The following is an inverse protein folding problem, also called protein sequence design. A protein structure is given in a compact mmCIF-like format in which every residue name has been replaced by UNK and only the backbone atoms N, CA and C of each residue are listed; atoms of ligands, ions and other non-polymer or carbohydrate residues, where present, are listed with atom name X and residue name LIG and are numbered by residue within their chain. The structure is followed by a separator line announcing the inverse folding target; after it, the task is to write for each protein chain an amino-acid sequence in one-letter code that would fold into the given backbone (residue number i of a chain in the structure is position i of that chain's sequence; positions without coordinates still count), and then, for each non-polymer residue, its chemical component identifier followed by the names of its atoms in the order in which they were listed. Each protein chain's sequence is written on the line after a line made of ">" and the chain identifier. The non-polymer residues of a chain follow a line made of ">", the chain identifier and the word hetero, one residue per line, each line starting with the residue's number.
data_IF_336973286036
#
_entry.id   IF_336973286036
#
_cell.length_a   1.000
_cell.length_b   1.000
_cell.length_c   1.000
_cell.angle_alpha   90.00
_cell.angle_beta   90.00
_cell.angle_gamma   90.00
#
_symmetry.space_group_name_H-M   'P 1'
#
loop_
_entity.id
_entity.type
_entity.pdbx_description
1 polymer ?
#
# COMPACT_ATOMS: atom_id res chain seq x y z
N UNK A 1 12.33 7.43 -14.21
CA UNK A 1 12.12 8.36 -12.86
C UNK A 1 12.98 7.66 -12.09
N UNK A 2 14.40 7.76 -11.22
CA UNK A 2 14.37 6.73 -9.61
C UNK A 2 13.98 7.62 -8.78
N UNK A 3 13.37 6.83 -7.71
CA UNK A 3 13.02 6.96 -6.22
C UNK A 3 14.05 6.39 -5.55
N UNK A 4 14.75 7.07 -4.73
CA UNK A 4 15.90 6.45 -4.29
C UNK A 4 16.74 4.86 -4.34
N UNK A 5 17.28 4.81 -5.52
CA UNK A 5 17.88 4.38 -6.53
C UNK A 5 17.02 3.39 -7.29
N UNK A 6 15.54 3.53 -6.88
CA UNK A 6 14.37 2.52 -7.68
C UNK A 6 13.82 3.10 -8.41
N UNK A 7 14.24 2.36 -9.57
CA UNK A 7 13.37 2.97 -10.73
C UNK A 7 11.87 2.90 -10.70
N UNK A 8 10.76 3.65 -11.15
CA UNK A 8 9.77 3.83 -10.59
C UNK A 8 9.44 3.20 -12.71
N UNK A 9 8.64 2.34 -12.15
CA UNK A 9 7.35 1.82 -13.30
C UNK A 9 6.05 2.17 -13.66
N UNK A 10 5.83 3.39 -13.94
CA UNK A 10 4.63 4.30 -14.11
C UNK A 10 3.65 3.76 -15.26
N UNK A 11 4.50 2.83 -15.60
CA UNK A 11 3.27 1.88 -16.87
C UNK A 11 2.47 0.96 -16.38
N UNK A 12 3.15 0.80 -15.44
CA UNK A 12 2.14 -0.44 -14.55
C UNK A 12 1.01 0.26 -13.24
N UNK A 13 0.02 -0.41 -13.00
CA UNK A 13 -0.73 0.59 -11.84
C UNK A 13 -0.66 0.46 -11.23
N UNK A 14 -1.29 1.59 -10.10
CA UNK A 14 -0.92 1.85 -8.80
C UNK A 14 -1.35 0.42 -7.82
N UNK A 15 -0.70 0.33 -6.68
CA UNK A 15 -1.51 -1.41 -5.83
C UNK A 15 -3.35 -0.85 -5.53
N UNK A 16 -3.96 -1.12 -5.16
CA UNK A 16 -5.30 -1.14 -5.04
C UNK A 16 -5.70 -1.63 -3.68
N UNK A 17 -5.10 -1.13 -2.20
CA UNK A 17 -5.12 -1.34 -1.21
C UNK A 17 -6.60 -2.46 -0.54
N UNK A 18 -7.73 -1.90 -1.24
CA UNK A 18 -8.89 -2.20 -0.94
C UNK A 18 -9.75 -1.71 -2.03
N UNK A 19 -10.72 -2.43 -2.04
CA UNK A 19 -12.11 -1.68 -3.29
C UNK A 19 -13.08 -0.97 -2.26
N UNK A 20 -13.60 -1.81 -0.79
CA UNK A 20 -14.42 -1.22 0.05
C UNK A 20 -13.86 -0.81 1.21
N UNK A 21 -14.18 0.15 2.06
CA UNK A 21 -13.68 0.17 3.15
C UNK A 21 -13.69 -0.89 4.06
N UNK A 22 -14.80 -2.06 4.29
CA UNK A 22 -14.85 -3.12 4.79
C UNK A 22 -13.94 -4.20 4.71
N UNK A 23 -13.23 -4.04 3.22
CA UNK A 23 -12.14 -5.18 2.75
C UNK A 23 -11.00 -4.53 3.59
N UNK A 24 -10.84 -3.70 4.37
CA UNK A 24 -9.43 -3.51 4.84
C UNK A 24 -9.89 -3.27 6.23
N UNK A 25 -9.45 -4.06 7.01
CA UNK A 25 -8.91 -4.21 8.81
C UNK A 25 -8.45 -2.91 9.16
N UNK A 26 -7.65 -2.72 8.55
CA UNK A 26 -6.62 -1.02 9.07
C UNK A 26 -5.13 -1.49 9.72
N UNK A 27 -4.83 -3.55 10.00
CA UNK A 27 -3.98 -3.82 10.48
C UNK A 27 -2.58 -3.28 9.95
N UNK A 28 -2.09 -2.33 9.21
CA UNK A 28 -1.32 -1.54 8.96
C UNK A 28 0.33 -2.42 8.50
N UNK A 29 0.13 -3.80 8.02
CA UNK A 29 0.71 -4.65 7.37
C UNK A 29 1.39 -3.96 5.82
N UNK A 30 0.25 -3.53 5.02
CA UNK A 30 1.03 -2.48 4.04
C UNK A 30 1.67 -1.51 4.17
N UNK A 31 1.54 -0.78 5.12
CA UNK A 31 2.79 -0.30 6.02
C UNK A 31 4.17 -0.41 6.06
N UNK A 32 3.79 -1.40 6.81
CA UNK A 32 5.01 -2.29 7.61
C UNK A 32 5.98 -2.52 6.59
N UNK A 33 5.32 -3.07 5.74
CA UNK A 33 5.95 -3.73 4.51
C UNK A 33 6.59 -3.20 3.34
N UNK A 34 6.35 -1.73 3.13
CA UNK A 34 6.81 -0.67 2.44
C UNK A 34 7.88 -0.43 2.43
N UNK A 35 8.75 -0.26 1.38
CA UNK A 35 10.26 0.14 1.61
C UNK A 35 10.33 1.42 1.76
N UNK A 36 9.50 1.85 1.67
CA UNK A 36 9.15 3.34 1.53
C UNK A 36 8.28 3.84 2.78
N UNK A 37 7.82 3.11 3.32
CA UNK A 37 6.72 3.36 4.99
C UNK A 37 7.47 3.08 5.71
N UNK A 38 7.29 3.75 6.90
CA UNK A 38 8.13 3.17 8.32
C UNK A 38 9.48 2.75 8.16
N UNK A 39 10.27 2.74 7.48
CA UNK A 39 11.96 1.97 7.66
C UNK A 39 12.55 3.33 7.76
N UNK A 40 12.71 3.44 8.98
CA UNK A 40 13.84 4.41 9.50
C UNK A 40 14.99 4.23 8.89
N UNK A 41 15.46 5.05 8.39
CA UNK A 41 16.99 5.45 7.92
C UNK A 41 17.44 6.52 9.06
N UNK A 42 18.34 5.86 9.60
CA UNK A 42 19.77 7.02 10.22
C UNK A 42 19.70 6.50 11.71
N UNK A 43 20.06 5.88 12.46
CA UNK A 43 20.36 6.10 14.36
C UNK A 43 20.93 6.88 14.85
N UNK A 44 19.91 8.43 13.96
CA UNK A 44 20.13 9.67 14.71
C UNK A 44 19.20 9.89 15.44
N UNK A 45 18.43 10.32 16.77
CA UNK A 45 17.94 10.98 17.33
C UNK A 45 16.48 11.94 16.94
N UNK A 46 16.58 12.32 15.82
CA UNK A 46 15.76 13.41 14.92
C UNK A 46 14.80 12.72 14.25
N UNK A 47 13.95 12.12 14.67
CA UNK A 47 12.40 12.07 13.87
C UNK A 47 11.82 12.80 14.08
N UNK A 48 11.86 13.86 13.01
CA UNK A 48 10.95 14.83 12.31
C UNK A 48 9.70 13.17 11.93
N UNK A 49 8.61 13.43 12.47
CA UNK A 49 7.96 12.47 11.49
C UNK A 49 6.99 13.30 10.81
N UNK A 50 8.39 13.25 9.23
CA UNK A 50 7.63 13.98 8.09
C UNK A 50 7.02 13.02 7.08
N UNK A 51 5.53 12.64 7.43
CA UNK A 51 4.69 11.91 7.11
C UNK A 51 4.24 12.33 5.33
N UNK A 52 5.29 13.57 5.34
CA UNK A 52 5.08 13.63 3.66
C UNK A 52 5.95 12.94 2.84
N UNK A 53 7.30 12.12 3.49
CA UNK A 53 8.19 11.25 2.62
C UNK A 53 7.14 9.89 2.49
N UNK A 54 6.47 9.77 3.18
CA UNK A 54 5.62 8.41 3.56
C UNK A 54 5.37 7.80 1.86
N UNK A 55 5.66 6.50 1.73
CA UNK A 55 4.57 5.86 0.24
C UNK A 55 3.39 5.29 0.67
N UNK A 56 3.26 5.18 1.63
CA UNK A 56 1.72 4.83 2.40
C UNK A 56 1.81 5.46 3.78
N UNK A 57 0.70 6.58 3.77
CA UNK A 57 -0.02 6.52 5.10
C UNK A 57 -1.16 6.13 5.66
N UNK A 58 -1.68 6.26 6.46
CA UNK A 58 -2.67 6.15 7.34
C UNK A 58 -3.79 7.11 7.79
N UNK A 59 -4.94 7.55 6.84
CA UNK A 59 -6.01 8.26 7.02
C UNK A 59 -7.01 7.97 7.93
N UNK A 60 -7.39 8.79 8.87
CA UNK A 60 -8.51 8.47 9.52
C UNK A 60 -9.82 8.74 9.01
N UNK A 61 -10.88 7.54 8.60
CA UNK A 61 -12.25 8.45 8.04
C UNK A 61 -13.22 9.32 9.44
N UNK A 62 -14.26 9.81 9.14
CA UNK A 62 -14.89 10.57 10.06
C UNK A 62 -15.22 9.67 11.24
N UNK A 63 -15.13 8.97 10.86
CA UNK A 63 -15.25 7.94 12.82
C UNK A 63 -13.98 7.58 13.46
N UNK A 64 -13.28 7.65 12.52
CA UNK A 64 -11.53 7.58 13.08
C UNK A 64 -11.12 6.18 12.66
N UNK A 65 -11.45 5.68 11.93
CA UNK A 65 -10.81 3.78 11.19
C UNK A 65 -9.66 4.10 10.68
N UNK A 66 -8.71 3.77 10.47
CA UNK A 66 -7.40 4.08 9.30
C UNK A 66 -7.71 3.52 8.72
N UNK A 67 -7.57 3.91 7.71
CA UNK A 67 -7.04 3.21 5.81
C UNK A 67 -5.93 3.78 5.73
N UNK A 68 -5.25 2.91 4.23
CA UNK A 68 -3.89 3.01 3.50
C UNK A 68 -4.50 3.82 2.38
N UNK A 69 -3.57 5.07 2.57
CA UNK A 69 -3.56 6.26 1.42
C UNK A 69 -2.27 5.90 0.46
N UNK A 70 -2.10 5.35 -0.81
CA UNK A 70 -1.04 5.37 -1.05
C UNK A 70 -0.51 6.83 -1.96
N UNK A 71 0.97 7.00 -1.63
CA UNK A 71 1.36 8.30 -2.56
C UNK A 71 1.86 7.48 -3.88
N UNK A 72 1.56 8.31 -4.91
CA UNK A 72 2.11 7.44 -6.56
C UNK A 72 3.63 7.97 -6.68
N UNK A 73 3.66 9.61 -5.98
CA UNK A 73 4.85 10.04 -6.62
C UNK A 73 6.15 9.06 -5.66
N UNK A 74 5.95 8.09 -4.60
CA UNK A 74 6.86 7.55 -3.83
C UNK A 74 6.58 5.93 -4.37
N UNK A 75 5.77 6.02 -4.71
CA UNK A 75 5.61 4.32 -5.12
C UNK A 75 5.88 3.39 -6.18
N UNK A 76 7.27 2.59 -6.31
CA UNK A 76 7.71 2.10 -7.08
C UNK A 76 7.09 0.93 -7.48
N UNK A 77 5.55 0.67 -7.33
CA UNK A 77 5.03 -0.54 -7.36
C UNK A 77 5.57 -1.97 -7.29
N UNK A 78 6.25 -2.21 -5.93
CA UNK A 78 6.99 -3.17 -5.94
C UNK A 78 5.66 -4.51 -5.71
N UNK A 79 4.11 -4.33 -5.33
CA UNK A 79 3.26 -4.41 -4.58
C UNK A 79 3.33 -5.33 -3.81
N UNK A 80 4.57 -5.54 -2.94
CA UNK A 80 4.33 -6.39 -1.38
C UNK A 80 3.48 -5.69 -0.58
N UNK A 81 2.76 -4.45 -0.40
CA UNK A 81 1.83 -4.24 0.47
C UNK A 81 0.44 -5.31 -0.20
N UNK A 82 0.38 -5.56 -1.53
CA UNK A 82 -0.91 -6.70 -1.65
C UNK A 82 -0.39 -8.11 -0.98
N UNK A 83 1.37 -8.67 -0.67
CA UNK A 83 1.15 -9.52 -1.02
C UNK A 83 1.31 -9.82 0.32
N UNK A 84 1.26 -8.91 1.37
CA UNK A 84 1.07 -9.43 3.17
C UNK A 84 0.16 -9.25 3.43
N UNK A 85 -0.88 -8.47 3.02
CA UNK A 85 -2.74 -8.25 3.25
C UNK A 85 -3.65 -10.11 3.25
N UNK A 86 -3.17 -10.36 4.76
CA UNK A 86 -3.83 -11.37 5.04
C UNK A 86 -5.28 -11.42 4.35
N UNK A 87 -6.30 -9.91 4.54
CA UNK A 87 -7.25 -9.62 4.32
C UNK A 87 -8.19 -10.20 2.53
N UNK A 88 -7.42 -9.29 1.76
CA UNK A 88 -7.18 -9.60 0.47
C UNK A 88 -7.55 -11.34 0.11
N UNK A 89 -6.29 -11.64 0.78
CA UNK A 89 -6.09 -13.54 0.07
C UNK A 89 -7.24 -14.63 0.62
N UNK A 90 -7.21 -14.04 1.82
CA UNK A 90 -8.34 -15.59 3.22
C UNK A 90 -9.47 -14.74 2.91
N UNK A 91 -10.36 -13.45 2.32
CA UNK A 91 -11.49 -13.35 2.23
C UNK A 91 -11.65 -14.21 0.59
N UNK A 92 -10.81 -14.06 -0.26
CA UNK A 92 -11.13 -14.32 -1.27
C UNK A 92 -10.78 -15.28 -1.48
N UNK A 93 -10.26 -16.80 -0.65
CA UNK A 93 -10.55 -17.96 -0.44
C UNK A 93 -11.71 -18.51 -0.01
N UNK A 94 -12.59 -17.66 1.18
CA UNK A 94 -13.49 -17.80 1.64
C UNK A 94 -14.47 -17.19 0.67
N UNK A 95 -14.63 -16.56 -0.42
CA UNK A 95 -15.59 -16.23 -1.20
C UNK A 95 -16.17 -14.79 -0.96
N UNK A 96 -15.72 -14.01 -0.05
CA UNK A 96 -16.43 -12.71 0.56
C UNK A 96 -15.86 -11.95 -0.56
N UNK A 97 -14.71 -11.59 -1.25
CA UNK A 97 -14.60 -10.67 -2.36
C UNK A 97 -14.87 -11.44 -3.30
N UNK A 98 -15.53 -11.08 -4.60
CA UNK A 98 -15.36 -11.27 -5.51
C UNK A 98 -14.42 -10.65 -6.95
N UNK A 99 -13.18 -10.88 -7.19
CA UNK A 99 -12.52 -11.21 -7.58
C UNK A 99 -11.39 -9.64 -7.80
N UNK A 100 -10.42 -10.23 -7.50
CA UNK A 100 -9.27 -9.64 -7.74
C UNK A 100 -8.01 -10.37 -8.62
N UNK A 101 -8.11 -10.70 -9.85
CA UNK A 101 -7.22 -11.22 -10.89
C UNK A 101 -7.79 -10.02 -11.72
N UNK A 102 -6.56 -9.38 -12.23
CA UNK A 102 -5.28 -9.83 -12.45
C UNK A 102 -4.52 -8.49 -13.09
N UNK A 103 -3.06 -8.85 -12.80
CA UNK A 103 -1.85 -8.27 -13.55
C UNK A 103 -2.03 -9.24 -15.01
N UNK A 104 -2.97 -8.80 -15.94
CA UNK A 104 -3.45 -9.20 -17.22
C UNK A 104 -3.73 -8.32 -18.12
N UNK A 105 -3.75 -7.80 -18.52
CA UNK A 105 -4.26 -7.18 -20.22
C UNK A 105 -5.85 -6.31 -20.18
N UNK A 106 -6.44 -5.48 -20.36
CA UNK A 106 -7.67 -5.07 -21.35
C UNK A 106 -7.16 -5.71 -22.43
N UNK A 107 -8.38 -6.83 -22.75
CA UNK A 107 -8.75 -6.77 -24.05
C UNK A 107 -10.21 -7.69 -24.03
N UNK A 108 -11.05 -6.58 -25.42
CA UNK A 108 -12.52 -7.00 -25.08
C UNK A 108 -12.37 -7.69 -26.29
#
# INVERSE_FOLDING_TARGET
>A
MLINGQAIDAEKALPQLYENRENCCGCTACYAICPFSGSNRSNDDKVELDYSSSCITMEPDEEGFLYPVVNALLCIRCYKCLSVCSFKNKQKEKGYIKGLINNQSYEE
#
